data_IF_983411263508
#
_entry.id   IF_983411263508
#
_cell.length_a   1.000
_cell.length_b   1.000
_cell.length_c   1.000
_cell.angle_alpha   90.00
_cell.angle_beta   90.00
_cell.angle_gamma   90.00
#
_symmetry.space_group_name_H-M   'P 1'
#
loop_
_entity.id
_entity.type
_entity.pdbx_description
1 polymer ?
#
# COMPACT_ATOMS: atom_id res chain seq x y z
N UNK A 1 8.43 -2.99 11.88
CA UNK A 1 7.39 -4.20 10.90
C UNK A 1 5.88 -4.17 11.45
N UNK A 2 5.29 -4.34 10.36
CA UNK A 2 4.13 -5.03 10.24
C UNK A 2 3.96 -6.79 9.83
N UNK A 3 3.34 -7.42 10.73
CA UNK A 3 3.30 -8.74 10.47
C UNK A 3 2.04 -8.79 10.02
N UNK A 4 1.46 -9.83 8.42
CA UNK A 4 0.13 -10.03 8.16
C UNK A 4 0.17 -11.46 7.70
N UNK A 5 -1.08 -12.39 7.47
CA UNK A 5 -1.13 -13.25 7.20
C UNK A 5 -0.78 -13.67 5.96
N UNK A 6 -0.26 -12.88 5.17
CA UNK A 6 0.64 -13.49 3.63
C UNK A 6 2.00 -13.48 4.09
N UNK A 7 2.94 -12.90 5.04
CA UNK A 7 3.94 -12.03 5.43
C UNK A 7 4.23 -11.15 5.75
N UNK A 8 5.95 -10.82 6.80
CA UNK A 8 5.81 -9.59 6.97
C UNK A 8 6.11 -8.55 5.47
N UNK A 9 5.62 -7.47 5.80
CA UNK A 9 5.76 -6.29 5.04
C UNK A 9 6.97 -5.75 4.91
N UNK A 10 7.82 -5.33 4.38
CA UNK A 10 9.15 -4.88 3.95
C UNK A 10 8.83 -3.48 3.46
N UNK A 11 9.92 -2.70 3.92
CA UNK A 11 9.70 -1.27 3.59
C UNK A 11 11.54 -1.13 2.67
N UNK A 12 11.07 -0.97 1.36
CA UNK A 12 12.99 0.01 0.93
C UNK A 12 12.72 0.95 -0.22
N UNK A 13 13.86 1.53 0.51
CA UNK A 13 13.82 3.26 -0.03
C UNK A 13 15.41 2.90 -0.84
N UNK A 14 15.73 3.08 -2.72
CA UNK A 14 16.46 3.03 -3.23
C UNK A 14 17.49 1.51 -3.60
N UNK A 15 16.24 0.46 -2.81
CA UNK A 15 17.20 -0.84 -2.53
C UNK A 15 17.53 -1.32 -1.11
N UNK A 16 17.40 -0.49 -0.33
CA UNK A 16 17.72 -0.87 1.16
C UNK A 16 16.54 -0.82 1.71
N UNK A 17 16.54 -1.92 2.67
CA UNK A 17 15.58 -2.43 3.45
C UNK A 17 15.75 -0.84 4.66
N UNK A 18 14.36 -0.23 5.05
CA UNK A 18 14.24 0.87 5.77
C UNK A 18 13.33 0.44 7.37
N UNK A 19 13.41 1.06 8.28
CA UNK A 19 12.53 0.92 9.42
C UNK A 19 11.31 2.00 8.87
N UNK A 20 10.16 1.35 9.71
CA UNK A 20 9.16 2.08 9.48
C UNK A 20 8.25 1.80 10.87
N UNK A 21 7.23 2.95 10.91
CA UNK A 21 6.05 2.60 12.05
C UNK A 21 4.91 2.50 11.31
N UNK A 22 4.09 1.59 11.16
CA UNK A 22 2.85 1.08 10.91
C UNK A 22 1.91 1.50 12.04
N UNK A 23 1.00 2.33 11.79
CA UNK A 23 -0.29 2.98 12.14
C UNK A 23 -2.29 2.20 12.27
N UNK A 24 -2.20 1.25 13.25
CA UNK A 24 -3.56 0.32 13.01
C UNK A 24 -4.31 1.23 13.07
N UNK A 25 -5.62 0.90 12.08
CA UNK A 25 -6.77 1.84 12.24
C UNK A 25 -7.88 0.65 12.07
N UNK A 26 -9.11 1.10 12.90
CA UNK A 26 -10.20 0.27 12.57
C UNK A 26 -10.70 -0.03 11.34
N UNK A 27 -11.63 -0.96 11.16
CA UNK A 27 -12.62 -1.31 10.14
C UNK A 27 -13.67 0.31 10.20
N UNK A 28 -14.03 -0.09 8.87
CA UNK A 28 -14.85 0.99 8.17
C UNK A 28 -16.49 1.02 8.59
N UNK A 29 -17.11 1.41 9.29
CA UNK A 29 -18.37 0.21 9.21
C UNK A 29 -18.93 -0.03 7.81
N UNK A 30 -18.91 0.79 7.14
CA UNK A 30 -19.84 1.19 5.88
C UNK A 30 -18.98 0.49 4.48
N UNK A 31 -17.45 0.71 4.66
CA UNK A 31 -17.20 0.45 3.32
C UNK A 31 -16.06 -0.52 3.64
N UNK A 32 -15.41 -1.18 5.11
CA UNK A 32 -14.78 -2.38 5.27
C UNK A 32 -15.12 -2.90 6.51
N UNK A 33 -16.19 -3.53 6.89
CA UNK A 33 -16.39 -4.14 8.19
C UNK A 33 -15.43 -5.05 8.22
N UNK A 34 -15.34 -5.97 7.44
CA UNK A 34 -15.21 -7.52 7.71
C UNK A 34 -13.71 -7.83 7.47
N UNK A 35 -12.82 -6.40 7.60
CA UNK A 35 -11.50 -6.32 7.67
C UNK A 35 -11.02 -6.52 9.05
N UNK A 36 -9.91 -7.82 8.71
CA UNK A 36 -8.95 -7.73 10.23
C UNK A 36 -7.90 -7.09 11.00
N UNK A 37 -7.27 -6.57 8.87
CA UNK A 37 -6.11 -5.61 9.48
C UNK A 37 -6.63 -4.59 8.51
N UNK A 38 -6.01 -3.05 9.44
CA UNK A 38 -5.92 -1.76 8.41
C UNK A 38 -4.85 -0.84 8.71
N UNK A 39 -4.16 -0.81 7.87
CA UNK A 39 -2.87 0.36 8.70
C UNK A 39 -2.53 0.51 7.72
N UNK A 40 -1.78 2.01 8.21
CA UNK A 40 -0.85 2.69 7.32
C UNK A 40 0.57 2.82 7.83
N UNK A 41 1.28 3.09 6.46
CA UNK A 41 2.61 2.98 7.02
C UNK A 41 3.24 4.97 6.08
N UNK A 42 3.62 5.99 6.62
CA UNK A 42 4.15 6.72 6.68
C UNK A 42 5.70 7.31 6.34
N UNK A 43 6.12 7.83 5.00
CA UNK A 43 7.50 8.25 5.14
C UNK A 43 7.27 9.61 4.55
N UNK A 44 8.27 9.77 5.14
CA UNK A 44 8.88 11.27 4.29
C UNK A 44 10.12 11.38 4.30
N UNK A 45 9.91 11.45 2.84
CA UNK A 45 11.71 11.34 1.91
C UNK A 45 11.97 12.93 2.21
N UNK A 46 13.41 13.38 2.34
CA UNK A 46 14.38 13.91 2.23
C UNK A 46 14.08 14.78 0.94
N UNK A 47 13.73 16.21 1.16
CA UNK A 47 14.19 17.13 0.08
C UNK A 47 15.14 17.18 -0.49
N UNK A 48 15.03 17.46 -2.20
CA UNK A 48 16.33 17.99 -3.01
C UNK A 48 17.35 16.55 -3.13
N UNK A 49 16.56 15.25 -3.13
CA UNK A 49 17.44 14.32 -3.74
C UNK A 49 17.01 13.71 -4.90
N UNK A 50 18.01 13.13 -5.74
CA UNK A 50 18.30 12.10 -6.69
C UNK A 50 16.59 11.38 -6.86
N UNK A 51 16.25 11.20 -7.98
CA UNK A 51 15.06 10.24 -8.10
C UNK A 51 14.96 8.83 -7.27
N UNK A 52 14.46 8.78 -6.00
CA UNK A 52 14.11 7.89 -5.38
C UNK A 52 12.74 6.69 -5.79
N UNK A 53 13.49 5.50 -5.48
CA UNK A 53 12.51 4.04 -5.82
C UNK A 53 11.87 3.94 -3.95
N UNK A 54 10.68 3.76 -3.69
CA UNK A 54 10.14 3.57 -2.66
C UNK A 54 9.44 2.03 -3.19
N UNK A 55 9.65 1.03 -2.28
CA UNK A 55 9.18 -0.33 -2.11
C UNK A 55 7.92 -0.64 -1.11
N UNK A 56 6.72 -1.09 -0.94
CA UNK A 56 6.28 -1.99 -0.16
C UNK A 56 5.96 -3.18 -0.52
N UNK A 57 6.79 -4.41 -0.12
CA UNK A 57 6.48 -5.36 -0.71
C UNK A 57 6.58 -6.88 0.61
N UNK A 58 6.23 -7.86 0.32
CA UNK A 58 6.13 -9.15 0.86
C UNK A 58 7.22 -10.29 0.24
N UNK A 59 8.11 -10.35 0.91
CA UNK A 59 9.01 -10.75 0.33
C UNK A 59 8.56 -12.01 0.15
N UNK A 60 8.00 -12.85 0.90
CA UNK A 60 7.95 -14.49 1.02
C UNK A 60 6.47 -14.61 0.47
N UNK A 61 6.18 -13.57 -0.01
CA UNK A 61 4.59 -13.78 -0.99
C UNK A 61 5.15 -14.47 -2.63
N UNK A 62 5.09 -15.81 -2.60
CA UNK A 62 5.06 -16.74 -3.88
C UNK A 62 4.38 -16.43 -5.49
N UNK A 63 3.25 -15.87 -4.61
CA UNK A 63 2.37 -15.64 -6.08
C UNK A 63 2.30 -14.06 -6.82
N UNK A 64 0.96 -13.85 -7.38
CA UNK A 64 1.42 -12.86 -8.09
C UNK A 64 0.26 -11.97 -7.46
N UNK A 65 0.19 -10.39 -7.58
CA UNK A 65 -0.69 -9.48 -6.95
C UNK A 65 -1.23 -8.98 -8.50
N UNK A 66 -3.07 -9.03 -8.43
CA UNK A 66 -3.68 -8.71 -9.04
C UNK A 66 -3.99 -7.05 -8.62
N UNK A 67 -3.72 -6.42 -10.12
CA UNK A 67 -4.18 -4.91 -9.74
C UNK A 67 -5.65 -4.75 -10.09
N UNK A 68 -5.92 -3.35 -9.07
CA UNK A 68 -6.92 -3.07 -8.56
C UNK A 68 -6.84 -1.25 -8.51
N UNK A 69 -6.66 -0.65 -9.46
CA UNK A 69 -6.74 0.33 -9.18
C UNK A 69 -7.38 1.19 -9.69
N UNK A 70 -7.94 2.53 -9.32
CA UNK A 70 -8.96 3.00 -9.53
C UNK A 70 -9.16 4.58 -8.50
N UNK A 71 -9.83 5.44 -8.97
CA UNK A 71 -10.76 6.81 -7.99
C UNK A 71 -9.02 7.22 -7.34
N UNK A 72 -8.05 7.13 -7.92
CA UNK A 72 -6.52 7.78 -7.98
C UNK A 72 -5.62 7.05 -6.79
N UNK A 73 -6.23 5.82 -6.25
CA UNK A 73 -5.92 4.49 -5.67
C UNK A 73 -4.93 3.94 -6.46
N UNK A 74 -3.53 3.66 -6.83
CA UNK A 74 -2.71 2.55 -6.96
C UNK A 74 -2.88 1.33 -6.23
N UNK A 75 -3.32 0.48 -6.82
CA UNK A 75 -3.60 -0.87 -5.46
C UNK A 75 -3.22 -2.66 -6.34
N UNK A 76 -2.44 -3.02 -5.41
CA UNK A 76 -2.48 -4.38 -5.60
C UNK A 76 -2.72 -5.37 -4.39
N UNK A 77 -3.40 -6.35 -4.66
CA UNK A 77 -4.06 -7.22 -4.14
C UNK A 77 -3.44 -8.70 -4.19
N UNK A 78 -3.28 -9.22 -2.87
CA UNK A 78 -2.47 -10.95 -3.11
C UNK A 78 -3.17 -11.60 -2.44
N UNK A 79 -3.61 -12.98 -2.38
CA UNK A 79 -4.41 -13.67 -2.41
C UNK A 79 -3.96 -15.07 -2.31
N UNK A 80 -4.51 -15.94 -1.28
CA UNK A 80 -3.90 -17.34 -0.77
C UNK A 80 -5.31 -17.85 0.25
N UNK A 81 -5.50 -19.12 0.05
CA UNK A 81 -7.01 -19.63 0.67
C UNK A 81 -7.84 -18.64 0.51
N UNK A 82 -8.17 -18.76 1.67
CA UNK A 82 -9.43 -17.37 1.85
C UNK A 82 -8.81 -16.27 2.17
N UNK A 83 -7.72 -15.94 2.30
CA UNK A 83 -7.29 -14.55 2.83
C UNK A 83 -6.44 -13.40 1.58
N UNK A 84 -7.41 -12.62 1.31
CA UNK A 84 -7.24 -11.23 0.77
C UNK A 84 -5.70 -10.37 1.19
N UNK A 85 -5.33 -9.66 0.72
CA UNK A 85 -4.56 -8.40 1.65
C UNK A 85 -4.60 -7.57 0.56
N UNK A 86 -4.49 -6.14 0.37
CA UNK A 86 -4.14 -5.12 -0.69
C UNK A 86 -3.28 -4.33 0.02
N UNK A 87 -2.25 -3.71 -0.78
CA UNK A 87 -1.32 -2.88 -0.65
C UNK A 87 -1.91 -1.96 -1.60
N UNK A 88 -2.38 -0.40 -0.73
CA UNK A 88 -2.43 0.93 -2.09
C UNK A 88 -2.00 2.13 -1.49
N UNK A 89 -1.53 3.15 -2.55
CA UNK A 89 -0.93 4.43 -2.58
C UNK A 89 -2.45 4.95 -2.78
N UNK A 90 -2.14 6.61 -2.63
CA UNK A 90 -3.05 7.27 -2.69
C UNK A 90 -2.50 8.39 -3.54
N UNK A 91 -2.56 7.88 -5.02
CA UNK A 91 -1.58 8.57 -5.81
C UNK A 91 -1.33 8.05 -7.18
N UNK A 92 -2.24 8.11 -8.14
CA UNK A 92 -2.28 7.98 -9.85
C UNK A 92 -1.04 7.76 -10.06
N UNK A 93 -0.21 6.78 -10.99
CA UNK A 93 0.81 6.78 -11.69
C UNK A 93 0.63 7.62 -12.78
N UNK A 94 1.23 8.65 -12.68
CA UNK A 94 0.89 9.77 -13.65
C UNK A 94 2.03 10.75 -14.12
N UNK A 95 2.88 10.12 -14.98
CA UNK A 95 4.66 10.37 -15.45
C UNK A 95 4.30 12.05 -15.58
N UNK A 96 2.86 12.97 -16.02
CA UNK A 96 2.79 14.05 -16.39
C UNK A 96 2.93 14.93 -15.24
N UNK A 97 2.33 14.20 -14.12
CA UNK A 97 1.97 15.15 -12.65
C UNK A 97 3.55 14.99 -12.06
N UNK A 98 4.16 13.89 -12.62
CA UNK A 98 5.96 14.00 -11.90
C UNK A 98 5.93 12.60 -10.87
N UNK A 99 4.90 11.42 -11.38
CA UNK A 99 5.06 10.50 -10.70
C UNK A 99 5.07 9.27 -11.15
N UNK A 100 5.63 8.19 -10.71
CA UNK A 100 5.51 6.84 -11.27
C UNK A 100 5.27 6.12 -10.71
N UNK A 101 5.58 4.13 -10.81
CA UNK A 101 5.30 3.52 -10.19
C UNK A 101 5.39 2.35 -10.63
N UNK A 102 5.03 0.92 -10.00
CA UNK A 102 5.41 -0.54 -10.88
C UNK A 102 4.43 -1.40 -9.94
N UNK A 103 3.62 -1.79 -10.47
CA UNK A 103 2.82 -3.15 -9.86
C UNK A 103 3.76 -4.50 -9.62
N UNK A 104 4.26 -4.67 -8.42
CA UNK A 104 5.45 -6.23 -8.42
C UNK A 104 4.53 -7.23 -8.25
N UNK A 105 5.01 -8.48 -8.44
CA UNK A 105 4.44 -9.77 -8.16
C UNK A 105 3.77 -9.88 -6.85
N UNK A 106 4.65 -9.39 -5.45
CA UNK A 106 4.31 -9.31 -4.43
C UNK A 106 4.95 -7.64 -3.57
N UNK A 107 4.12 -6.93 -4.48
CA UNK A 107 4.46 -5.27 -3.73
C UNK A 107 3.61 -4.12 -4.92
N UNK A 108 4.21 -2.93 -4.41
CA UNK A 108 4.69 -1.91 -5.04
C UNK A 108 5.36 -1.07 -5.06
N UNK A 109 5.72 -0.44 -6.05
CA UNK A 109 6.60 0.50 -6.24
C UNK A 109 5.88 1.68 -6.36
N UNK A 110 6.94 2.50 -6.08
CA UNK A 110 6.83 4.26 -6.49
C UNK A 110 8.10 4.71 -6.58
N UNK A 111 8.12 5.71 -7.68
CA UNK A 111 8.74 6.65 -7.93
C UNK A 111 8.62 7.90 -7.70
N UNK A 112 9.90 8.53 -7.04
CA UNK A 112 9.56 9.75 -6.84
C UNK A 112 10.72 10.68 -7.23
N UNK A 113 10.12 11.43 -7.84
CA UNK A 113 11.29 12.52 -9.16
C UNK A 113 11.63 13.29 -8.12
N UNK A 114 12.84 14.16 -8.71
CA UNK A 114 13.29 15.37 -8.02
C UNK A 114 11.94 16.65 -7.94
N UNK A 115 11.05 16.59 -9.18
CA UNK A 115 10.23 17.52 -9.06
C UNK A 115 9.38 17.61 -8.27
N UNK A 116 9.12 16.24 -7.85
CA UNK A 116 7.88 16.26 -6.77
C UNK A 116 7.65 16.79 -5.63
N UNK A 117 6.71 17.89 -5.25
CA UNK A 117 6.58 18.52 -4.07
C UNK A 117 6.08 18.15 -3.00
N UNK A 118 5.30 17.30 -2.90
CA UNK A 118 4.87 16.48 -1.58
C UNK A 118 5.65 15.25 -1.11
N UNK A 119 6.53 15.28 -0.55
CA UNK A 119 7.67 14.51 -0.06
C UNK A 119 7.23 13.31 0.68
N UNK A 120 5.63 13.37 1.17
CA UNK A 120 4.94 12.62 1.81
C UNK A 120 4.46 11.13 1.01
N UNK A 121 4.92 9.82 1.50
CA UNK A 121 4.44 8.58 0.91
C UNK A 121 3.04 8.29 2.02
N UNK A 122 1.99 7.86 1.61
CA UNK A 122 1.53 6.72 2.63
C UNK A 122 1.21 5.73 1.81
N UNK A 123 1.16 4.46 2.42
CA UNK A 123 0.93 3.09 1.88
C UNK A 123 0.06 2.68 2.87
N UNK A 124 -1.43 2.15 2.17
CA UNK A 124 -2.22 1.26 2.96
C UNK A 124 -1.77 -0.24 2.86
N UNK A 125 -2.24 -0.67 4.02
CA UNK A 125 -1.92 -2.50 4.35
C UNK A 125 -3.34 -2.82 4.97
N UNK A 126 -4.20 -3.51 3.91
CA UNK A 126 -5.47 -3.89 4.20
C UNK A 126 -5.80 -5.76 4.45
N UNK A 127 -6.02 -6.50 5.15
CA UNK A 127 -6.33 -7.48 4.90
C UNK A 127 -7.95 -8.01 5.22
N UNK A 128 -7.89 -9.03 4.93
CA UNK A 128 -9.75 -9.90 5.31
C UNK A 128 -8.76 -11.75 5.33
N UNK A 129 -9.25 -12.51 6.49
CA UNK A 129 -8.57 -13.31 6.25
C UNK A 129 -9.66 -14.38 5.72
N UNK A 130 -11.50 -14.35 6.10
CA UNK A 130 -12.46 -14.53 5.57
C UNK A 130 -12.97 -13.77 4.32
N UNK A 131 -12.04 -14.13 3.06
CA UNK A 131 -12.66 -13.39 2.18
C UNK A 131 -13.57 -14.28 0.99
N UNK A 132 -14.67 -13.32 0.61
CA UNK A 132 -15.30 -14.33 -0.34
C UNK A 132 -16.11 -13.42 -1.14
N UNK A 133 -17.13 -13.38 -2.42
CA UNK A 133 -17.12 -12.37 -3.31
C UNK A 133 -18.18 -11.14 -2.60
N UNK A 134 -18.87 -11.48 -1.61
CA UNK A 134 -19.39 -9.93 -0.96
C UNK A 134 -18.47 -8.86 -0.38
N UNK A 135 -17.18 -9.22 0.06
CA UNK A 135 -16.58 -8.61 1.35
C UNK A 135 -14.96 -8.52 0.17
N UNK A 136 -14.97 -8.62 -0.55
CA UNK A 136 -13.62 -8.78 -2.04
C UNK A 136 -13.34 -7.46 -2.01
N UNK A 137 -14.07 -6.52 -2.20
CA UNK A 137 -13.33 -4.70 -2.21
C UNK A 137 -13.13 -4.03 -0.97
N UNK A 138 -13.40 -4.65 0.25
CA UNK A 138 -12.92 -3.71 1.22
C UNK A 138 -12.29 -3.91 1.74
N UNK A 139 -10.68 -4.86 1.07
CA UNK A 139 -9.47 -4.36 1.29
C UNK A 139 -8.87 -3.62 0.63
N UNK A 140 -9.82 -2.95 -0.45
CA UNK A 140 -9.47 -2.08 -1.47
C UNK A 140 -9.42 -0.63 -0.64
N UNK A 141 -10.77 -0.38 -0.39
CA UNK A 141 -10.94 0.59 0.77
C UNK A 141 -10.34 0.85 1.86
N UNK A 142 -9.82 -0.40 2.75
CA UNK A 142 -9.15 -0.07 3.94
C UNK A 142 -7.81 0.06 3.27
N UNK A 143 -7.28 -0.09 2.62
CA UNK A 143 -5.90 -0.22 1.97
C UNK A 143 -5.78 1.54 1.27
N UNK A 144 -7.35 1.91 0.84
CA UNK A 144 -6.80 3.42 0.25
C UNK A 144 -6.25 4.15 1.49
N UNK A 145 -5.38 5.91 1.14
CA UNK A 145 -4.75 5.89 2.55
C UNK A 145 -5.38 7.31 2.14
N UNK A 146 -6.88 7.77 1.50
CA UNK A 146 -7.64 8.63 1.33
C UNK A 146 -8.58 8.58 2.25
N UNK A 147 -9.25 7.78 2.75
CA UNK A 147 -9.81 7.49 4.00
C UNK A 147 -8.91 7.59 5.07
N UNK A 148 -8.03 8.20 5.11
CA UNK A 148 -7.35 8.73 6.65
C UNK A 148 -6.88 10.11 6.74
N UNK A 149 -7.55 11.37 7.43
CA UNK A 149 -7.27 12.33 7.53
C UNK A 149 -5.98 12.64 8.19
N UNK A 150 -4.85 12.91 7.75
CA UNK A 150 -3.30 12.96 8.07
C UNK A 150 -3.08 12.53 9.06
N UNK A 151 -1.92 11.15 8.86
CA UNK A 151 -1.58 10.66 10.35
C UNK A 151 -1.07 11.61 10.69
N UNK A 152 -1.18 11.17 12.20
CA UNK A 152 -0.80 12.52 13.45
C UNK A 152 0.31 12.91 13.19
#
# INVERSE_FOLDING_TARGET
>A
MLETPLGNIVLTLNDEEINYDAVKFAPMKKLSPDVNGRYMIQLKCKENCKPQTIRCLIPSFLGKGEVESGESLEAVSFYRDNVKLTIGIDRAFDAEAGFGGRYLRNGLEYEMYETTKDRTITFGVCWIELCHANNDTQTWFGADPSYVKKLL
#
